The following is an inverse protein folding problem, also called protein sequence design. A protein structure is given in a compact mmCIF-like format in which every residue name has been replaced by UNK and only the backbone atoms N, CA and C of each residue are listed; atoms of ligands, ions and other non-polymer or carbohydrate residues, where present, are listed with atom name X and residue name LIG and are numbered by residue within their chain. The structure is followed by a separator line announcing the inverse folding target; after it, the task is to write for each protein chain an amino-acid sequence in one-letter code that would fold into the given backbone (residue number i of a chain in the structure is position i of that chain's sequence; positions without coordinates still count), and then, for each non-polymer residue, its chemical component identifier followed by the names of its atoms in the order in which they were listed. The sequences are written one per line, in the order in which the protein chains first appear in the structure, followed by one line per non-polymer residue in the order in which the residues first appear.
data_IF_792629824087
#
_entry.id   IF_792629824087
#
_cell.length_a   1.000
_cell.length_b   1.000
_cell.length_c   1.000
_cell.angle_alpha   90.00
_cell.angle_beta   90.00
_cell.angle_gamma   90.00
#
_symmetry.space_group_name_H-M   'P 1'
#
loop_
_entity.id
_entity.type
_entity.pdbx_description
1 polymer ?
#
# COMPACT_ATOMS: atom_id res chain seq x y z
N UNK A 1 6.96 8.91 -10.48
CA UNK A 1 7.75 7.46 -11.46
C UNK A 1 8.22 8.23 -12.42
N UNK A 2 8.22 8.87 -13.33
CA UNK A 2 8.70 9.36 -14.27
C UNK A 2 10.42 10.04 -14.08
N UNK A 3 10.23 10.88 -13.16
CA UNK A 3 11.52 10.91 -12.46
C UNK A 3 12.39 9.64 -12.06
N UNK A 4 11.93 8.65 -11.48
CA UNK A 4 12.62 7.42 -11.01
C UNK A 4 12.58 6.35 -11.84
N UNK A 5 11.65 6.57 -13.34
CA UNK A 5 12.32 6.30 -14.51
C UNK A 5 13.41 6.57 -14.90
N UNK A 6 14.02 8.01 -15.25
CA UNK A 6 14.98 8.58 -15.47
C UNK A 6 16.44 8.25 -14.50
N UNK A 7 16.10 8.03 -13.50
CA UNK A 7 17.17 7.16 -12.50
C UNK A 7 17.33 5.40 -12.82
N UNK A 8 16.11 5.08 -12.99
CA UNK A 8 16.87 3.56 -13.37
C UNK A 8 17.29 3.09 -14.56
N UNK A 9 17.24 4.16 -15.39
CA UNK A 9 17.18 3.71 -17.19
C UNK A 9 19.01 3.83 -17.00
N UNK A 10 19.30 5.08 -16.09
CA UNK A 10 20.54 6.05 -16.18
C UNK A 10 21.50 4.73 -15.73
N UNK A 11 21.19 3.99 -14.69
CA UNK A 11 21.91 2.78 -13.92
C UNK A 11 20.91 1.34 -14.52
N UNK A 12 20.88 1.19 -15.21
CA UNK A 12 20.45 -0.02 -16.02
C UNK A 12 19.81 -1.01 -14.80
N UNK A 13 18.87 0.32 -13.84
CA UNK A 13 18.39 -1.36 -12.96
C UNK A 13 17.10 -0.89 -12.93
N UNK A 14 16.35 -2.10 -12.39
CA UNK A 14 14.82 -2.49 -12.49
C UNK A 14 14.31 -1.43 -11.67
N UNK A 15 12.85 -0.78 -11.70
CA UNK A 15 12.41 -0.14 -11.12
C UNK A 15 10.54 -0.86 -10.31
N UNK A 16 10.83 -1.38 -9.32
CA UNK A 16 9.77 -2.39 -8.20
C UNK A 16 9.00 -1.04 -7.76
N UNK A 17 7.80 -1.40 -8.02
CA UNK A 17 6.84 -0.60 -7.50
C UNK A 17 6.53 -1.34 -6.41
N UNK A 18 6.24 -1.36 -4.93
CA UNK A 18 5.51 -1.18 -3.78
C UNK A 18 3.79 -0.72 -4.59
N UNK A 19 2.96 -1.10 -4.16
CA UNK A 19 1.54 -0.81 -4.48
C UNK A 19 0.72 -1.35 -3.44
N UNK A 20 1.09 -2.04 -2.41
CA UNK A 20 0.04 -2.59 -1.78
C UNK A 20 -1.08 -1.39 -1.28
N UNK A 21 -1.09 -0.41 -1.24
CA UNK A 21 -1.68 1.08 -0.95
C UNK A 21 -2.71 1.42 -2.14
N UNK A 22 -2.08 1.18 -3.34
CA UNK A 22 -2.30 2.09 -4.78
C UNK A 22 -3.54 1.28 -5.56
N UNK A 23 -3.79 0.25 -5.29
CA UNK A 23 -4.38 -0.65 -6.82
C UNK A 23 -5.69 0.38 -6.89
N UNK A 24 -6.27 0.38 -8.11
CA UNK A 24 -6.73 1.81 -8.44
C UNK A 24 -6.78 2.93 -8.39
N UNK A 25 -5.28 3.48 -8.51
CA UNK A 25 -4.94 4.67 -8.48
C UNK A 25 -4.38 4.86 -9.91
N UNK A 26 -4.16 6.28 -10.25
CA UNK A 26 -3.92 6.48 -11.74
C UNK A 26 -2.37 7.81 -11.17
N UNK A 27 -1.34 7.39 -11.90
CA UNK A 27 -0.63 8.42 -11.57
C UNK A 27 -0.22 9.09 -13.52
N UNK A 28 -0.59 10.66 -14.20
CA UNK A 28 -0.50 11.05 -15.03
C UNK A 28 -1.29 10.48 -16.33
N UNK A 29 -2.80 10.04 -15.77
CA UNK A 29 -3.86 9.34 -16.90
C UNK A 29 -3.43 7.63 -16.91
N UNK A 30 -2.07 7.15 -16.03
CA UNK A 30 -1.38 5.59 -16.57
C UNK A 30 -2.34 4.82 -14.91
N UNK A 31 -2.40 3.99 -14.99
CA UNK A 31 -2.70 2.90 -14.18
C UNK A 31 -1.67 2.89 -12.93
N UNK A 32 -1.23 2.69 -12.07
CA UNK A 32 -0.49 2.14 -11.06
C UNK A 32 -0.19 0.74 -11.78
N UNK A 33 0.23 -0.02 -11.35
CA UNK A 33 1.03 -1.77 -12.14
C UNK A 33 1.14 -1.20 -13.73
N UNK A 34 1.00 -0.31 -14.49
CA UNK A 34 1.99 -0.27 -15.58
C UNK A 34 3.02 0.73 -15.81
N UNK A 35 3.28 1.76 -14.34
CA UNK A 35 4.44 2.66 -14.06
C UNK A 35 6.17 1.98 -14.16
N UNK A 36 6.43 0.55 -13.80
CA UNK A 36 7.66 0.09 -13.26
C UNK A 36 7.21 -1.13 -14.03
N UNK A 37 8.77 -2.13 -13.87
CA UNK A 37 9.14 -2.67 -15.00
C UNK A 37 8.69 -4.03 -13.64
N UNK A 38 8.27 -3.55 -12.37
CA UNK A 38 7.40 -4.65 -11.92
C UNK A 38 6.25 -4.07 -10.38
N UNK A 39 5.19 -4.15 -10.54
CA UNK A 39 4.41 -3.63 -9.89
C UNK A 39 4.28 -4.73 -8.82
N UNK A 40 3.93 -4.46 -7.09
CA UNK A 40 3.23 -5.44 -6.27
C UNK A 40 2.29 -5.17 -5.73
N UNK A 41 1.17 -5.47 -5.62
CA UNK A 41 -0.31 -5.26 -4.99
C UNK A 41 -0.20 -6.59 -3.65
N UNK A 42 -1.16 -5.83 -2.55
CA UNK A 42 -1.53 -6.50 -1.35
C UNK A 42 -3.19 -6.97 -1.68
N UNK A 43 -3.90 -7.71 -1.25
CA UNK A 43 -4.97 -7.80 -1.03
C UNK A 43 -5.48 -8.02 0.56
N UNK A 44 -4.33 -8.33 1.87
CA UNK A 44 -4.99 -8.20 3.13
C UNK A 44 -5.90 -7.20 3.06
N UNK A 45 -6.87 -8.07 4.16
CA UNK A 45 -8.05 -7.15 4.99
C UNK A 45 -8.06 -5.98 4.93
N UNK A 46 -7.14 -5.36 5.27
CA UNK A 46 -7.18 -3.76 5.23
C UNK A 46 -7.06 -3.20 4.19
N UNK A 47 -6.79 -3.52 3.39
CA UNK A 47 -6.48 -2.95 2.44
C UNK A 47 -7.36 -2.39 1.02
N UNK A 48 -7.24 -1.80 0.29
CA UNK A 48 -8.79 -1.30 -0.60
C UNK A 48 -9.37 -2.38 -1.28
N UNK A 49 -9.08 -3.26 -1.40
CA UNK A 49 -9.36 -4.58 -1.51
C UNK A 49 -9.03 -5.75 -1.15
N UNK A 50 -9.83 -6.60 -0.62
CA UNK A 50 -9.24 -7.76 -0.35
C UNK A 50 -9.85 -9.46 -0.99
N UNK A 51 -8.52 -10.39 -0.86
CA UNK A 51 -9.13 -11.97 -0.79
C UNK A 51 -8.90 -12.44 0.78
N UNK A 52 -9.16 -11.91 1.79
CA UNK A 52 -8.15 -12.12 3.33
C UNK A 52 -7.27 -12.43 3.07
N UNK A 53 -6.42 -12.87 2.32
CA UNK A 53 -4.70 -13.13 1.75
C UNK A 53 -4.86 -13.00 1.13
N UNK A 54 -3.31 -11.97 0.36
CA UNK A 54 -3.39 -12.32 -0.82
C UNK A 54 -2.68 -11.52 -1.90
N UNK A 55 -2.28 -11.11 -2.96
CA UNK A 55 -1.51 -10.26 -3.62
C UNK A 55 -1.12 -10.31 -5.14
N UNK A 56 -0.57 -9.72 -6.33
CA UNK A 56 -0.44 -9.57 -6.82
C UNK A 56 0.73 -8.85 -7.61
N UNK A 57 1.54 -10.01 -8.76
CA UNK A 57 2.29 -9.40 -9.42
C UNK A 57 1.99 -8.69 -10.65
N UNK A 58 2.45 -7.58 -11.47
CA UNK A 58 2.09 -7.14 -12.21
C UNK A 58 3.47 -6.46 -12.97
N UNK A 59 3.31 -6.54 -14.38
CA UNK A 59 4.70 -6.03 -15.76
C UNK A 59 4.10 -6.16 -17.09
N UNK A 60 4.49 -5.38 -17.58
CA UNK A 60 4.16 -5.27 -19.32
C UNK A 60 5.21 -5.87 -20.14
N UNK A 61 6.45 -6.20 -19.26
CA UNK A 61 7.02 -7.29 -19.76
C UNK A 61 6.64 -9.06 -19.62
N UNK A 62 6.05 -9.64 -19.96
CA UNK A 62 6.12 -10.88 -20.51
C UNK A 62 6.91 -11.68 -19.47
N UNK A 63 8.36 -11.34 -20.20
CA UNK A 63 9.34 -12.76 -19.51
C UNK A 63 9.59 -11.97 -17.86
N UNK A 64 9.69 -11.31 -17.63
CA UNK A 64 9.31 -10.67 -15.87
C UNK A 64 8.26 -11.30 -15.23
N UNK A 65 6.94 -11.55 -15.91
CA UNK A 65 5.13 -12.14 -15.72
C UNK A 65 5.97 -13.69 -15.49
N UNK A 66 6.39 -14.58 -16.58
CA UNK A 66 6.54 -15.97 -16.71
C UNK A 66 7.61 -16.34 -15.47
N UNK A 67 8.75 -15.81 -15.38
CA UNK A 67 10.04 -15.75 -14.14
C UNK A 67 9.20 -16.04 -12.87
N UNK A 68 8.10 -14.95 -12.16
CA UNK A 68 7.66 -14.17 -11.31
C UNK A 68 6.59 -15.57 -11.28
N UNK A 69 5.71 -15.93 -12.71
CA UNK A 69 4.68 -17.27 -12.35
C UNK A 69 5.43 -18.46 -12.18
N UNK A 70 6.33 -18.74 -12.52
CA UNK A 70 7.36 -19.55 -12.47
C UNK A 70 8.13 -19.82 -10.81
N UNK A 71 8.29 -18.89 -10.26
CA UNK A 71 8.86 -18.83 -9.34
C UNK A 71 7.99 -18.99 -8.15
N UNK A 72 6.37 -18.09 -8.34
CA UNK A 72 5.23 -18.63 -7.13
C UNK A 72 4.55 -19.91 -7.24
N UNK A 73 5.38 -20.89 -8.10
CA UNK A 73 4.99 -22.52 -8.51
C UNK A 73 6.16 -23.22 -8.37
N UNK A 74 7.18 -22.84 -7.33
CA UNK A 74 8.31 -23.86 -6.93
C UNK A 74 9.39 -24.21 -7.86
N UNK A 75 9.44 -23.18 -9.34
CA UNK A 75 10.02 -23.42 -10.88
C UNK A 75 9.66 -24.46 -11.94
N UNK A 76 8.51 -24.61 -11.66
CA UNK A 76 7.56 -25.73 -12.23
C UNK A 76 7.46 -25.16 -13.79
N UNK A 77 7.82 -26.23 -14.43
CA UNK A 77 7.80 -26.21 -15.90
C UNK A 77 6.90 -27.54 -16.36
N UNK A 78 5.23 -26.96 -17.54
CA UNK A 78 4.74 -27.91 -17.78
C UNK A 78 4.77 -27.59 -19.47
N UNK A 79 5.49 -26.84 -20.12
CA UNK A 79 5.31 -26.80 -21.12
C UNK A 79 6.33 -27.65 -21.98
N UNK A 80 6.29 -28.36 -22.85
CA UNK A 80 6.79 -29.60 -22.96
C UNK A 80 8.44 -28.94 -24.39
N UNK A 81 8.12 -27.85 -25.13
CA UNK A 81 8.65 -27.31 -25.88
C UNK A 81 10.16 -27.06 -24.85
N UNK A 82 9.87 -26.43 -23.19
CA UNK A 82 11.26 -25.72 -22.86
C UNK A 82 11.63 -27.21 -21.92
N UNK A 83 11.28 -28.81 -21.75
CA UNK A 83 11.91 -29.52 -21.48
C UNK A 83 13.45 -30.20 -21.79
N UNK A 84 14.17 -30.33 -20.95
CA UNK A 84 15.51 -30.40 -21.00
C UNK A 84 15.58 -32.58 -20.89
N UNK A 85 14.61 -32.99 -20.25
CA UNK A 85 14.55 -34.28 -20.07
C UNK A 85 13.67 -34.60 -21.66
N UNK A 86 14.31 -35.44 -22.41
CA UNK A 86 13.44 -36.39 -23.29
C UNK A 86 13.16 -37.65 -23.23
N UNK A 87 12.27 -37.96 -23.80
CA UNK A 87 11.67 -39.16 -24.00
C UNK A 87 10.45 -39.41 -22.70
N UNK A 88 10.17 -38.61 -21.89
CA UNK A 88 8.85 -38.85 -20.91
C UNK A 88 7.85 -38.69 -21.75
N UNK A 89 6.75 -39.34 -20.83
CA UNK A 89 5.01 -38.77 -21.37
C UNK A 89 4.31 -37.84 -20.93
N UNK A 90 2.81 -37.80 -21.29
CA UNK A 90 2.63 -36.61 -21.39
C UNK A 90 1.83 -36.24 -19.62
N UNK A 91 2.65 -37.16 -18.89
CA UNK A 91 2.90 -36.84 -16.95
C UNK A 91 3.69 -35.25 -16.43
N UNK A 92 4.64 -35.56 -17.33
CA UNK A 92 6.13 -35.29 -17.07
C UNK A 92 5.72 -33.39 -16.78
N UNK A 93 6.96 -33.54 -16.08
CA UNK A 93 7.22 -31.50 -15.45
C UNK A 93 8.42 -31.56 -15.08
N UNK A 94 8.94 -30.38 -15.55
CA UNK A 94 10.15 -30.19 -14.49
C UNK A 94 10.37 -29.02 -13.84
N UNK A 95 11.44 -28.73 -12.74
CA UNK A 95 12.02 -27.53 -12.18
C UNK A 95 13.11 -26.94 -12.57
N UNK A 96 13.28 -26.26 -13.53
CA UNK A 96 14.21 -25.55 -13.90
C UNK A 96 14.85 -24.10 -13.00
N UNK A 97 14.70 -24.10 -11.84
CA UNK A 97 14.67 -22.91 -11.21
C UNK A 97 14.32 -23.03 -9.53
N UNK A 98 15.09 -22.56 -8.50
CA UNK A 98 14.16 -22.56 -7.25
C UNK A 98 13.22 -21.78 -7.12
N UNK A 99 12.20 -22.03 -6.64
CA UNK A 99 11.13 -21.59 -6.21
C UNK A 99 10.03 -21.62 -4.80
N UNK A 100 8.82 -20.86 -4.47
CA UNK A 100 8.27 -21.30 -3.45
C UNK A 100 6.77 -21.46 -3.76
N UNK A 101 5.86 -22.04 -2.59
CA UNK A 101 4.26 -22.18 -2.82
C UNK A 101 3.51 -20.49 -2.52
N UNK A 102 3.37 -19.88 -3.57
CA UNK A 102 3.09 -18.65 -3.07
C UNK A 102 2.04 -18.37 -4.10
N UNK A 103 0.98 -19.49 -4.88
CA UNK A 103 0.20 -19.52 -5.09
C UNK A 103 -1.22 -19.51 -4.37
N UNK A 104 -2.28 -17.91 -5.05
CA UNK A 104 -3.31 -17.91 -4.58
C UNK A 104 -4.58 -19.27 -4.50
N UNK A 105 -4.96 -19.44 -3.27
CA UNK A 105 -6.55 -20.02 -3.70
C UNK A 105 -7.79 -19.78 -4.80
N UNK A 106 -8.34 -20.60 -5.02
CA UNK A 106 -9.57 -20.26 -5.98
C UNK A 106 -10.10 -19.71 -4.75
N UNK A 107 -10.86 -19.96 -3.93
CA UNK A 107 -11.78 -19.20 -3.42
C UNK A 107 -11.20 -17.86 -2.97
N UNK A 108 -10.11 -17.65 -2.75
CA UNK A 108 -9.73 -16.31 -2.34
C UNK A 108 -9.64 -15.51 -3.61
N UNK A 109 -9.32 -16.00 -4.60
CA UNK A 109 -9.58 -15.22 -6.15
C UNK A 109 -11.07 -15.02 -6.17
N UNK A 110 -11.63 -15.67 -6.09
CA UNK A 110 -13.28 -15.87 -6.40
C UNK A 110 -14.05 -14.49 -5.29
N UNK A 111 -12.94 -14.44 -4.28
CA UNK A 111 -13.74 -13.22 -3.55
C UNK A 111 -12.90 -12.06 -3.49
N UNK A 112 -11.74 -12.00 -4.37
CA UNK A 112 -11.19 -11.00 -5.37
C UNK A 112 -11.71 -10.45 -6.54
N UNK A 113 -12.07 -11.35 -6.84
CA UNK A 113 -12.71 -11.12 -8.51
C UNK A 113 -14.67 -10.55 -8.34
N UNK A 114 -15.03 -10.77 -7.05
CA UNK A 114 -16.46 -10.39 -6.43
C UNK A 114 -15.80 -8.72 -6.05
N UNK A 115 -14.93 -8.47 -5.46
CA UNK A 115 -13.95 -7.35 -5.55
C UNK A 115 -13.99 -6.18 -6.07
N UNK A 116 -13.24 -6.76 -7.42
CA UNK A 116 -12.59 -6.27 -8.27
C UNK A 116 -14.00 -5.23 -8.89
N UNK A 117 -15.09 -5.90 -9.21
CA UNK A 117 -16.28 -5.39 -9.40
C UNK A 117 -16.90 -4.52 -9.29
N UNK A 118 -16.35 -4.15 -7.86
CA UNK A 118 -16.56 -2.95 -6.53
C UNK A 118 -15.81 -1.84 -6.45
N UNK A 119 -14.69 -2.05 -7.20
CA UNK A 119 -13.17 -0.86 -6.99
C UNK A 119 -13.52 0.25 -7.17
N UNK A 120 -13.97 0.83 -8.04
CA UNK A 120 -14.58 2.10 -8.20
C UNK A 120 -15.49 2.76 -7.52
N UNK A 121 -16.66 2.05 -7.03
CA UNK A 121 -17.29 2.10 -5.72
C UNK A 121 -16.74 2.35 -4.42
N UNK A 122 -15.49 1.65 -4.30
CA UNK A 122 -14.77 1.60 -2.83
C UNK A 122 -13.63 2.67 -3.53
N UNK A 123 -13.47 3.23 -4.25
CA UNK A 123 -12.52 4.38 -4.56
C UNK A 123 -13.24 5.68 -4.48
N UNK A 124 -14.60 5.46 -5.11
CA UNK A 124 -15.60 6.72 -5.15
C UNK A 124 -15.74 7.05 -3.56
N UNK A 125 -16.59 6.08 -2.55
CA UNK A 125 -16.30 6.28 -0.90
C UNK A 125 -15.10 6.60 -0.26
N UNK A 126 -14.06 5.72 -0.42
CA UNK A 126 -12.78 6.93 0.14
C UNK A 126 -12.54 8.03 0.02
N UNK A 127 -12.63 8.28 -1.91
CA UNK A 127 -12.35 10.07 -2.07
C UNK A 127 -13.37 11.09 -1.27
N UNK A 128 -14.53 10.36 -0.95
CA UNK A 128 -15.73 11.26 -0.31
C UNK A 128 -15.64 11.45 0.85
N UNK A 129 -14.52 10.53 1.82
CA UNK A 129 -14.24 10.46 3.31
C UNK A 129 -13.24 11.34 3.31
N UNK A 130 -12.25 11.44 2.03
CA UNK A 130 -10.73 11.94 2.41
C UNK A 130 -11.20 13.56 2.12
N UNK A 131 -11.85 13.73 1.21
CA UNK A 131 -12.58 15.39 1.12
C UNK A 131 -13.54 15.76 2.14
N UNK A 132 -14.18 14.95 2.89
CA UNK A 132 -14.76 15.53 3.98
C UNK A 132 -13.75 15.73 4.94
N UNK A 133 -13.10 14.64 5.65
CA UNK A 133 -11.95 15.14 6.44
C UNK A 133 -11.09 16.54 6.38
N UNK A 134 -10.51 16.63 4.76
CA UNK A 134 -9.87 17.39 4.32
C UNK A 134 -10.18 19.09 4.62
N UNK A 135 -11.71 19.16 4.20
CA UNK A 135 -12.79 19.78 4.31
C UNK A 135 -12.85 20.67 5.79
N UNK A 136 -12.57 19.58 6.48
CA UNK A 136 -13.28 19.47 8.14
C UNK A 136 -11.24 20.39 9.22
N UNK A 137 -10.54 19.80 8.44
CA UNK A 137 -9.10 20.00 9.12
C UNK A 137 -8.77 21.52 7.95
N UNK A 138 -9.28 21.71 6.85
CA UNK A 138 -7.97 22.58 6.14
C UNK A 138 -7.66 24.10 6.95
N UNK A 139 -8.14 24.24 7.82
CA UNK A 139 -7.93 25.62 8.77
C UNK A 139 -7.23 26.06 9.93
N UNK A 140 -6.85 24.40 10.22
CA UNK A 140 -6.33 24.36 11.63
C UNK A 140 -4.77 24.29 11.76
N UNK A 141 -4.29 25.17 11.86
CA UNK A 141 -2.91 25.43 12.11
C UNK A 141 -1.92 23.88 12.90
N UNK A 142 -2.60 23.49 13.80
CA UNK A 142 -1.85 22.49 14.33
C UNK A 142 -2.61 21.29 13.47
N UNK A 143 -2.46 21.00 12.44
CA UNK A 143 -3.01 19.81 11.55
C UNK A 143 -2.64 19.86 10.12
N UNK A 144 -1.56 19.35 9.50
CA UNK A 144 -1.20 19.08 8.52
C UNK A 144 -2.01 18.04 8.07
N UNK A 145 -2.55 18.21 6.60
CA UNK A 145 -3.34 17.18 6.17
C UNK A 145 -2.16 16.76 5.06
N UNK A 146 -2.66 14.92 4.52
CA UNK A 146 -1.88 14.55 3.73
C UNK A 146 -1.89 15.56 1.81
N UNK A 147 -1.27 15.92 1.43
CA UNK A 147 -0.88 16.22 -0.12
C UNK A 147 -1.20 15.43 -1.27
N UNK A 148 -2.02 16.19 -2.18
CA UNK A 148 -2.62 15.47 -3.23
C UNK A 148 -1.52 16.18 -4.54
N UNK A 149 -1.27 15.71 -5.25
CA UNK A 149 -0.81 15.93 -6.76
C UNK A 149 -1.89 16.07 -7.73
N UNK A 150 -1.99 17.68 -8.61
CA UNK A 150 -2.94 17.58 -9.59
C UNK A 150 -2.90 16.00 -10.59
N UNK A 151 -1.94 15.86 -10.86
CA UNK A 151 -1.61 14.42 -11.78
C UNK A 151 -1.99 13.33 -10.91
N UNK A 152 -2.01 13.45 -9.79
CA UNK A 152 -2.31 11.69 -9.42
C UNK A 152 -3.98 11.55 -8.93
N UNK A 153 -4.64 10.10 -9.56
CA UNK A 153 -6.02 10.01 -8.57
C UNK A 153 -5.80 8.83 -7.78
N UNK A 154 -5.22 8.84 -6.53
CA UNK A 154 -5.22 7.47 -5.58
C UNK A 154 -6.63 7.25 -5.04
N UNK A 155 -6.37 5.76 -4.81
CA UNK A 155 -7.85 5.24 -4.04
C UNK A 155 -7.81 5.53 -2.73
N UNK A 156 -7.02 5.96 -1.84
CA UNK A 156 -6.90 6.96 -0.17
C UNK A 156 -6.99 5.82 0.45
N UNK A 157 -6.03 4.66 1.04
CA UNK A 157 -6.02 3.77 1.98
C UNK A 157 -5.78 4.36 3.38
N UNK A 158 -4.98 5.66 3.40
CA UNK A 158 -4.69 5.90 4.38
C UNK A 158 -5.24 7.21 4.64
N UNK A 159 -5.67 7.85 5.73
CA UNK A 159 -5.61 9.30 5.79
C UNK A 159 -4.34 9.94 6.97
N UNK A 160 -3.66 10.32 6.94
CA UNK A 160 -2.22 10.04 7.61
C UNK A 160 -2.41 12.03 7.54
N UNK A 161 -2.44 12.20 9.12
CA UNK A 161 -2.38 13.82 9.39
C UNK A 161 -1.24 14.03 9.89
N UNK A 162 -0.93 14.84 10.17
CA UNK A 162 0.32 15.44 11.17
C UNK A 162 -0.06 16.35 11.88
N UNK A 163 0.56 16.02 13.26
CA UNK A 163 -0.16 16.67 14.45
C UNK A 163 1.31 17.52 15.27
N UNK A 164 1.92 18.53 16.02
CA UNK A 164 3.07 18.56 17.01
C UNK A 164 3.36 17.44 17.35
N UNK A 165 4.68 17.09 17.64
CA UNK A 165 5.34 15.66 17.62
C UNK A 165 5.09 15.59 19.18
N UNK A 166 5.16 16.54 20.28
CA UNK A 166 5.17 16.49 21.40
C UNK A 166 3.21 16.06 22.00
N UNK A 167 2.23 16.48 20.89
CA UNK A 167 1.19 16.23 21.33
C UNK A 167 0.84 15.03 20.83
N UNK A 168 1.25 14.50 19.52
CA UNK A 168 0.89 13.15 19.13
C UNK A 168 0.31 12.22 19.70
N UNK A 169 1.45 11.89 21.44
CA UNK A 169 0.98 10.88 22.23
C UNK A 169 -0.54 10.99 22.87
N UNK A 170 -0.24 12.19 23.56
CA UNK A 170 -1.63 12.89 24.09
C UNK A 170 -2.99 12.32 23.43
N UNK A 171 -2.82 12.89 21.78
CA UNK A 171 -3.83 12.68 20.82
C UNK A 171 -4.13 11.75 20.30
N UNK A 172 -3.19 10.65 20.39
CA UNK A 172 -3.57 9.37 19.89
C UNK A 172 -3.93 8.40 21.39
N UNK A 173 -4.04 8.77 22.26
CA UNK A 173 -4.35 8.67 23.47
C UNK A 173 -5.67 8.18 23.34
N UNK A 174 -5.95 9.75 23.36
CA UNK A 174 -7.34 9.81 23.82
C UNK A 174 -8.56 9.84 22.93
N UNK A 175 -7.56 9.83 21.49
CA UNK A 175 -8.96 9.30 20.18
C UNK A 175 -9.01 7.39 20.55
N UNK A 176 -8.05 7.30 21.05
CA UNK A 176 -8.17 5.45 21.44
C UNK A 176 -9.12 5.51 22.51
N UNK A 177 -9.01 6.09 23.48
CA UNK A 177 -9.79 5.97 24.68
C UNK A 177 -11.50 6.44 24.33
N UNK A 178 -11.48 7.17 23.45
CA UNK A 178 -13.09 7.34 22.52
C UNK A 178 -13.57 6.49 21.83
N UNK A 179 -12.48 5.26 21.37
CA UNK A 179 -13.28 3.77 20.85
C UNK A 179 -12.80 4.18 19.68
N UNK A 180 -12.08 5.50 19.07
CA UNK A 180 -11.69 6.02 17.50
C UNK A 180 -10.11 4.80 17.20
N UNK A 181 -10.11 3.98 16.30
CA UNK A 181 -9.32 3.14 15.82
C UNK A 181 -8.31 3.87 15.08
N UNK A 182 -7.67 4.78 15.76
CA UNK A 182 -6.54 5.44 14.89
C UNK A 182 -4.89 4.50 14.97
N UNK A 183 -4.14 4.95 13.77
CA UNK A 183 -3.03 4.06 13.91
C UNK A 183 -1.57 4.65 13.56
N UNK A 184 -0.49 4.49 13.67
CA UNK A 184 0.68 5.04 12.85
C UNK A 184 1.01 4.15 11.67
N UNK A 185 1.53 5.48 11.04
CA UNK A 185 2.23 4.43 9.52
C UNK A 185 3.41 5.26 9.05
N UNK A 186 4.17 4.61 9.12
CA UNK A 186 5.41 4.26 9.81
C UNK A 186 6.46 4.19 10.43
N UNK A 187 6.95 3.59 11.62
CA UNK A 187 8.58 3.93 12.07
C UNK A 187 9.18 3.68 11.13
N UNK A 188 10.20 4.43 10.93
CA UNK A 188 11.29 4.51 9.93
C UNK A 188 11.80 2.50 9.69
N UNK A 189 12.39 2.53 8.36
CA UNK A 189 12.11 0.66 8.49
C UNK A 189 13.75 0.71 9.49
N UNK A 190 14.40 1.09 8.94
CA UNK A 190 16.27 1.16 9.79
C UNK A 190 16.53 1.43 11.65
N UNK A 191 15.07 2.07 12.14
CA UNK A 191 14.96 2.38 13.50
C UNK A 191 14.13 0.75 14.30
N UNK A 192 13.69 0.05 13.10
CA UNK A 192 13.43 -1.63 14.13
C UNK A 192 14.48 -2.16 14.74
N UNK A 193 14.42 -2.63 15.88
CA UNK A 193 15.36 -3.31 16.70
C UNK A 193 16.53 -4.39 15.63
N UNK A 194 15.69 -4.58 14.25
CA UNK A 194 16.25 -5.74 13.66
C UNK A 194 17.50 -5.21 12.95
N UNK A 195 17.53 -4.04 12.97
CA UNK A 195 18.55 -3.01 11.94
C UNK A 195 19.76 -2.55 13.03
N UNK A 196 20.85 -2.63 12.98
CA UNK A 196 22.06 -2.74 13.93
C UNK A 196 22.30 -1.23 13.94
N UNK A 197 21.83 -0.56 15.10
CA UNK A 197 21.92 0.95 15.52
C UNK A 197 23.12 1.65 15.23
N UNK A 198 24.34 1.10 15.36
CA UNK A 198 25.76 1.55 15.23
C UNK A 198 25.70 1.72 13.95
N UNK A 199 25.39 1.03 12.69
CA UNK A 199 25.07 1.24 11.27
C UNK A 199 24.41 1.79 10.89
N UNK A 200 23.26 2.05 11.53
CA UNK A 200 21.78 3.22 11.56
C UNK A 200 21.56 4.01 12.57
N UNK A 201 22.58 5.07 12.95
CA UNK A 201 22.02 5.64 14.15
C UNK A 201 20.85 6.64 13.35
N UNK A 202 20.22 7.41 14.46
CA UNK A 202 19.38 8.08 14.46
C UNK A 202 19.48 9.37 13.53
N UNK A 203 18.64 10.10 12.81
CA UNK A 203 19.45 11.39 12.30
C UNK A 203 19.98 10.92 10.68
N UNK A 204 19.44 9.75 10.48
CA UNK A 204 19.94 9.44 8.93
C UNK A 204 19.19 9.77 7.66
N UNK A 205 17.80 9.59 8.40
CA UNK A 205 16.54 9.75 7.54
C UNK A 205 15.36 10.77 8.19
N UNK A 206 16.15 12.46 7.94
CA UNK A 206 15.77 13.19 9.08
C UNK A 206 13.95 13.45 8.58
N UNK A 207 14.08 13.69 7.15
CA UNK A 207 12.35 13.82 6.79
C UNK A 207 11.23 12.72 7.67
N UNK A 208 11.89 11.53 7.19
CA UNK A 208 11.21 10.17 7.62
C UNK A 208 10.94 10.22 9.12
N UNK A 209 12.18 10.26 10.22
CA UNK A 209 11.74 10.69 11.09
C UNK A 209 10.85 11.97 11.82
N UNK A 210 10.57 12.80 11.30
CA UNK A 210 9.98 14.07 11.47
C UNK A 210 8.78 13.43 11.20
N UNK A 211 8.29 12.65 9.95
CA UNK A 211 6.84 12.53 9.43
C UNK A 211 6.43 11.58 10.54
N UNK A 212 7.30 10.68 11.22
CA UNK A 212 6.82 9.09 12.10
C UNK A 212 6.22 10.04 13.26
N UNK A 213 7.44 11.23 13.94
CA UNK A 213 7.26 11.84 15.21
C UNK A 213 5.62 12.51 15.33
N UNK A 214 5.53 12.78 14.39
CA UNK A 214 4.02 14.24 13.90
C UNK A 214 2.90 12.91 13.36
N UNK A 215 2.70 11.89 12.55
CA UNK A 215 2.05 11.41 12.11
C UNK A 215 0.63 10.45 12.99
N UNK A 216 -0.82 10.72 12.87
CA UNK A 216 -1.56 9.68 13.22
C UNK A 216 -2.09 9.61 11.74
N UNK A 217 -2.44 8.35 11.54
CA UNK A 217 -3.56 7.62 10.59
C UNK A 217 -5.09 7.59 10.89
N UNK A 218 -6.06 8.47 10.30
CA UNK A 218 -7.68 8.62 10.83
C UNK A 218 -8.15 7.24 10.24
N UNK A 219 -8.84 6.43 10.88
CA UNK A 219 -9.89 5.47 9.79
C UNK A 219 -10.89 6.48 8.78
N UNK A 220 -10.00 5.48 7.57
CA UNK A 220 -10.88 5.21 5.95
C UNK A 220 -10.56 3.88 5.76
N UNK A 221 -11.99 4.03 5.53
CA UNK A 221 -12.72 2.37 5.11
C UNK A 221 -13.60 2.31 4.33
N UNK A 222 -14.37 1.81 3.23
CA UNK A 222 -15.69 1.83 2.82
C UNK A 222 -16.54 1.78 3.77
N UNK A 223 -16.66 1.39 4.70
CA UNK A 223 -18.20 0.95 6.00
C UNK A 223 -18.13 2.32 6.72
N UNK A 224 -17.11 3.25 6.66
CA UNK A 224 -17.42 4.55 7.72
C UNK A 224 -18.81 4.97 6.93
N UNK A 225 -19.44 5.30 8.26
CA UNK A 225 -20.57 5.92 7.97
C UNK A 225 -20.26 7.47 8.14
N UNK A 226 -21.63 8.11 7.74
CA UNK A 226 -21.00 9.61 8.02
C UNK A 226 -21.02 10.56 9.63
N UNK A 227 -22.41 9.47 10.53
CA UNK A 227 -22.37 10.01 11.61
C UNK A 227 -20.63 9.55 12.41
N UNK A 228 -19.95 8.36 11.96
CA UNK A 228 -19.00 8.12 12.47
C UNK A 228 -18.08 9.07 12.08
N UNK A 229 -17.62 9.62 11.14
CA UNK A 229 -16.96 10.32 10.74
C UNK A 229 -17.23 11.70 10.76
N UNK A 230 -18.36 12.15 11.20
CA UNK A 230 -18.33 13.49 12.02
C UNK A 230 -18.00 13.39 13.44
N UNK A 231 -18.33 12.05 14.38
CA UNK A 231 -17.85 11.79 15.77
C UNK A 231 -16.44 12.23 15.95
N UNK A 232 -15.44 11.51 14.75
CA UNK A 232 -14.45 11.59 15.17
C UNK A 232 -13.49 12.61 14.54
N UNK A 233 -14.23 13.63 13.60
CA UNK A 233 -13.86 15.19 13.56
C UNK A 233 -14.40 15.70 14.79
N UNK A 234 -15.16 15.53 15.47
CA UNK A 234 -15.77 16.66 16.53
C UNK A 234 -14.52 16.11 17.82
N UNK A 235 -14.35 14.84 17.73
CA UNK A 235 -13.47 14.66 19.12
C UNK A 235 -11.81 14.75 18.72
N UNK A 236 -11.87 14.88 17.60
CA UNK A 236 -10.55 15.17 17.02
C UNK A 236 -10.35 16.92 17.19
N UNK A 237 -11.43 17.86 16.61
CA UNK A 237 -11.36 19.21 17.26
C UNK A 237 -10.87 19.83 18.77
N UNK A 238 -11.86 18.92 19.57
CA UNK A 238 -12.04 19.04 21.14
C UNK A 238 -10.56 18.49 21.21
N UNK A 239 -9.79 17.85 21.06
CA UNK A 239 -8.63 17.14 21.49
C UNK A 239 -7.56 18.04 20.92
N UNK A 240 -7.38 18.61 20.00
CA UNK A 240 -6.69 19.91 19.09
C UNK A 240 -6.99 20.78 20.12
N UNK A 241 -7.90 21.26 20.17
CA UNK A 241 -8.02 22.63 21.27
C UNK A 241 -7.61 22.64 22.43
N UNK A 242 -6.93 21.39 23.12
CA UNK A 242 -6.53 21.10 24.64
C UNK A 242 -5.13 21.33 24.46
N UNK A 243 -4.48 21.39 23.25
CA UNK A 243 -3.24 21.44 22.95
C UNK A 243 -2.40 23.10 22.44
#
# INVERSE_FOLDING_TARGET
MDELRVIADRHGIYLIEDAAHSLGSIYRGRSVGSLADITTFSFFPTKNLTTAEGGAVASLNPELLEKARRFSRQGLVRDPSKFKISGQGAWHQEVHEFGLNYRLPDVLCALGLSQLKRLVEFKNKRSDIFETYSDAFRNIDAVSLPGKREYVDPTWHLFPIRVPAESRKTLFAELRSKGIGVQVNYLPAYMHPVFNRSKYPNGLCPIAETFYSEEISLPIHFGLLKSDQNEIIQILFNAIDKI
#
